data_IF_174903792888
#
_entry.id   IF_174903792888
#
_cell.length_a   1.000
_cell.length_b   1.000
_cell.length_c   1.000
_cell.angle_alpha   90.00
_cell.angle_beta   90.00
_cell.angle_gamma   90.00
#
_symmetry.space_group_name_H-M   'P 1'
#
loop_
_entity.id
_entity.type
_entity.pdbx_description
1 polymer ?
#
# COMPACT_ATOMS: atom_id res chain seq x y z
N UNK A 1 -10.12 -14.56 14.69
CA UNK A 1 -9.62 -12.88 14.99
C UNK A 1 -10.33 -11.98 14.27
N UNK A 2 -11.27 -11.44 14.68
CA UNK A 2 -11.57 -10.21 14.28
C UNK A 2 -10.48 -9.06 13.67
N UNK A 3 -10.23 -9.08 12.45
CA UNK A 3 -9.87 -7.99 11.87
C UNK A 3 -10.25 -6.73 12.06
N UNK A 4 -9.12 -6.07 12.76
CA UNK A 4 -9.45 -4.78 13.28
C UNK A 4 -9.75 -3.18 12.20
N UNK A 5 -8.97 -4.09 11.14
CA UNK A 5 -8.83 -3.26 9.72
C UNK A 5 -9.53 -3.87 8.76
N UNK A 6 -10.24 -2.95 7.97
CA UNK A 6 -10.73 -2.83 6.00
C UNK A 6 -10.08 -2.75 5.61
N UNK A 7 -9.64 -2.96 3.98
CA UNK A 7 -10.31 -2.20 3.42
C UNK A 7 -11.19 -2.34 2.23
N UNK A 8 -11.61 -1.00 1.71
CA UNK A 8 -12.60 -0.78 1.29
C UNK A 8 -12.45 0.36 0.06
N UNK A 9 -12.65 -0.10 -1.51
CA UNK A 9 -12.55 0.21 -2.64
C UNK A 9 -12.83 2.11 -2.46
N UNK A 10 -11.72 2.73 -3.11
CA UNK A 10 -12.38 4.57 -2.91
C UNK A 10 -13.08 4.55 -3.82
N UNK A 11 -14.14 4.91 -3.36
CA UNK A 11 -15.38 5.40 -4.47
C UNK A 11 -15.79 7.08 -3.94
N UNK A 12 -16.55 7.53 -4.65
CA UNK A 12 -17.14 8.78 -4.43
C UNK A 12 -17.55 9.19 -3.19
N UNK A 13 -18.14 8.11 -2.23
CA UNK A 13 -18.02 8.20 -0.81
C UNK A 13 -17.21 8.23 0.17
N UNK A 14 -16.01 7.87 -0.08
CA UNK A 14 -14.91 8.17 1.10
C UNK A 14 -13.91 8.98 0.16
N UNK A 15 -13.73 9.09 -0.99
CA UNK A 15 -12.08 9.92 -1.28
C UNK A 15 -11.70 11.09 -0.86
N UNK A 16 -12.76 11.92 -0.51
CA UNK A 16 -12.13 13.12 0.02
C UNK A 16 -12.30 13.01 1.40
N UNK A 17 -12.38 11.71 2.11
CA UNK A 17 -12.18 11.76 3.72
C UNK A 17 -10.41 11.05 3.48
N UNK A 18 -9.66 10.34 2.46
CA UNK A 18 -8.33 9.68 1.64
C UNK A 18 -7.69 11.13 1.89
N UNK A 19 -7.87 12.17 1.18
CA UNK A 19 -7.37 13.55 0.96
C UNK A 19 -7.03 14.09 1.95
N UNK A 20 -7.80 14.11 3.03
CA UNK A 20 -7.71 14.44 3.86
C UNK A 20 -6.92 14.23 5.45
N UNK A 21 -6.23 12.54 4.88
CA UNK A 21 -5.17 12.28 5.32
C UNK A 21 -4.37 12.94 5.60
N UNK A 22 -3.25 12.93 6.93
CA UNK A 22 -1.86 13.61 6.88
C UNK A 22 -0.71 12.34 7.06
N UNK A 23 0.36 12.72 6.32
CA UNK A 23 1.57 12.24 6.41
C UNK A 23 2.33 12.63 7.45
N UNK A 24 3.33 11.35 8.32
CA UNK A 24 3.71 12.08 9.49
C UNK A 24 4.85 12.63 8.87
N UNK A 25 5.59 13.72 10.64
CA UNK A 25 6.85 14.92 9.92
C UNK A 25 7.54 13.86 9.05
N UNK A 26 8.15 14.42 7.80
CA UNK A 26 9.23 13.59 7.23
C UNK A 26 8.77 12.47 6.42
N UNK A 27 7.42 12.25 6.23
CA UNK A 27 7.16 10.91 5.46
C UNK A 27 6.86 11.48 4.04
N UNK A 28 6.88 12.70 3.94
CA UNK A 28 6.50 13.29 2.55
C UNK A 28 7.73 13.13 1.08
N UNK A 29 9.19 12.69 2.00
CA UNK A 29 9.82 12.08 1.19
C UNK A 29 9.47 10.62 0.14
N UNK A 30 9.09 9.98 1.49
CA UNK A 30 8.95 8.36 0.80
C UNK A 30 7.80 8.07 0.42
N UNK A 31 6.77 8.92 0.74
CA UNK A 31 5.18 8.64 -0.04
C UNK A 31 4.04 9.97 -0.51
N UNK A 32 3.49 10.03 -1.76
CA UNK A 32 3.15 10.76 -2.42
C UNK A 32 1.93 10.91 -1.80
N UNK A 33 1.10 12.43 -1.40
CA UNK A 33 0.22 13.06 -0.76
C UNK A 33 -0.76 12.07 -1.74
N UNK A 34 -2.03 11.81 -0.70
CA UNK A 34 -3.18 11.03 -1.07
C UNK A 34 -3.52 11.81 -2.51
N UNK A 35 -3.81 12.91 -3.04
CA UNK A 35 -3.99 13.69 -4.09
C UNK A 35 -3.51 13.14 -5.29
N UNK A 36 -1.91 13.43 -5.07
CA UNK A 36 -1.38 12.67 -6.31
C UNK A 36 -1.59 11.26 -6.76
N UNK A 37 -1.31 10.66 -5.75
CA UNK A 37 -1.57 9.01 -5.41
C UNK A 37 -3.20 8.70 -5.92
N UNK A 38 -4.08 9.48 -5.96
CA UNK A 38 -4.98 9.37 -6.22
C UNK A 38 -5.42 9.65 -7.87
N UNK A 39 -5.07 10.88 -8.12
CA UNK A 39 -5.14 11.48 -9.54
C UNK A 39 -4.39 10.71 -10.26
N UNK A 40 -3.30 10.08 -10.47
CA UNK A 40 -2.37 8.78 -11.14
C UNK A 40 -3.21 7.68 -10.81
N UNK A 41 -4.02 7.16 -10.10
CA UNK A 41 -4.90 5.82 -10.11
C UNK A 41 -6.16 6.39 -11.30
N UNK A 42 -6.54 7.51 -10.74
CA UNK A 42 -7.31 7.81 -12.05
C UNK A 42 -6.78 7.93 -13.76
N UNK A 43 -5.89 7.73 -13.57
CA UNK A 43 -4.69 8.00 -15.16
C UNK A 43 -4.92 6.66 -15.42
N UNK A 44 -4.44 5.46 -14.55
CA UNK A 44 -3.67 4.19 -14.78
C UNK A 44 -5.12 3.47 -14.07
N UNK A 45 -6.33 3.76 -14.47
CA UNK A 45 -6.84 3.14 -13.88
C UNK A 45 -7.72 1.33 -13.86
N UNK A 46 -6.59 1.31 -15.15
CA UNK A 46 -7.11 -0.36 -15.64
C UNK A 46 -6.24 -1.23 -15.08
N UNK A 47 -5.24 -0.56 -14.27
CA UNK A 47 -4.49 -1.79 -13.08
C UNK A 47 -4.31 -1.14 -11.87
N UNK A 48 -4.68 0.03 -11.66
CA UNK A 48 -4.10 0.57 -10.37
C UNK A 48 -6.10 0.73 -9.71
N UNK A 49 -5.97 -0.25 -8.14
CA UNK A 49 -7.04 -0.19 -7.91
C UNK A 49 -6.62 0.05 -6.03
N UNK A 50 -7.44 1.87 -5.89
CA UNK A 50 -7.28 1.89 -4.68
C UNK A 50 -8.19 1.89 -3.26
N UNK A 51 -7.47 1.44 -2.37
CA UNK A 51 -8.39 1.50 -1.37
C UNK A 51 -8.19 2.25 0.01
N UNK A 52 -8.89 2.86 0.80
CA UNK A 52 -9.09 3.21 1.65
C UNK A 52 -8.88 2.13 3.03
N UNK A 53 -8.42 2.42 4.08
CA UNK A 53 -8.19 1.63 5.47
C UNK A 53 -8.69 1.82 6.09
N UNK A 54 -10.07 1.24 6.88
CA UNK A 54 -10.97 1.15 7.55
C UNK A 54 -10.43 0.47 9.29
N UNK A 55 -10.71 1.46 10.27
CA UNK A 55 -10.78 1.08 11.33
C UNK A 55 -12.26 1.29 12.04
N UNK A 56 -13.20 0.00 12.15
CA UNK A 56 -14.63 0.42 12.20
C UNK A 56 -15.09 1.05 11.14
N UNK A 57 -15.76 2.63 11.62
CA UNK A 57 -15.84 3.67 10.65
C UNK A 57 -14.81 4.94 10.42
N UNK A 58 -13.92 4.88 11.02
CA UNK A 58 -12.59 5.50 10.60
C UNK A 58 -11.51 5.30 9.44
N UNK A 59 -11.49 6.06 8.61
CA UNK A 59 -10.15 6.12 7.92
C UNK A 59 -8.89 6.36 8.49
N UNK A 60 -8.23 5.28 8.27
CA UNK A 60 -6.80 5.71 9.16
C UNK A 60 -5.69 5.15 8.40
N UNK A 61 -5.91 5.37 6.98
CA UNK A 61 -4.81 4.75 6.09
C UNK A 61 -5.25 4.85 4.54
N UNK A 62 -4.39 4.83 4.07
CA UNK A 62 -5.15 4.34 2.52
C UNK A 62 -3.75 3.73 1.60
N UNK A 63 -4.00 2.41 0.67
CA UNK A 63 -2.96 1.84 -0.31
C UNK A 63 -3.59 1.90 -1.31
N UNK A 64 -2.76 1.60 -2.81
CA UNK A 64 -3.41 1.32 -3.70
C UNK A 64 -2.89 -0.54 -3.87
N UNK A 65 -3.11 -1.33 -4.51
CA UNK A 65 -2.88 -2.45 -4.99
C UNK A 65 -2.75 -2.30 -6.85
N UNK A 66 -1.86 -2.44 -7.03
CA UNK A 66 -1.62 -2.21 -8.70
C UNK A 66 -1.49 -3.97 -9.39
N UNK A 67 -1.95 -4.43 -10.71
CA UNK A 67 -1.59 -5.44 -11.19
C UNK A 67 -1.02 -4.60 -12.49
N UNK A 68 0.42 -5.34 -12.64
CA UNK A 68 1.15 -4.68 -14.42
C UNK A 68 0.79 -5.99 -15.30
N UNK A 69 -0.07 -6.23 -15.57
CA UNK A 69 -0.48 -6.91 -16.98
C UNK A 69 1.15 -7.57 -17.92
N UNK A 70 1.44 -6.59 -18.12
CA UNK A 70 2.95 -7.12 -19.43
C UNK A 70 3.81 -7.73 -18.42
N UNK A 71 4.46 -7.21 -17.35
CA UNK A 71 4.78 -8.58 -16.13
C UNK A 71 4.30 -9.71 -15.33
N UNK A 72 3.00 -9.38 -15.34
CA UNK A 72 1.75 -10.16 -14.96
C UNK A 72 2.46 -9.98 -13.30
N UNK A 73 2.80 -8.88 -12.55
CA UNK A 73 3.21 -8.93 -11.39
C UNK A 73 2.15 -7.78 -10.18
N UNK A 74 1.78 -7.95 -9.21
CA UNK A 74 1.05 -7.67 -8.32
C UNK A 74 2.38 -6.38 -7.58
N UNK A 75 2.18 -5.39 -6.93
CA UNK A 75 2.62 -4.35 -6.91
C UNK A 75 1.39 -3.67 -5.41
N UNK A 76 2.38 -3.43 -4.31
CA UNK A 76 1.84 -2.40 -3.11
C UNK A 76 2.22 -0.97 -3.20
N UNK A 77 1.90 -0.41 -3.46
CA UNK A 77 1.53 1.22 -3.85
C UNK A 77 1.34 2.10 -2.57
N UNK A 78 1.72 3.55 -2.18
CA UNK A 78 1.60 4.81 -1.64
C UNK A 78 0.74 4.16 -0.50
N UNK A 79 1.14 2.76 0.48
CA UNK A 79 0.67 2.44 1.39
C UNK A 79 0.86 4.05 2.73
N UNK A 80 -0.15 4.67 3.24
CA UNK A 80 0.31 5.09 4.04
C UNK A 80 -0.71 4.94 5.23
N UNK A 81 -0.23 5.47 6.99
CA UNK A 81 -0.99 5.56 7.63
C UNK A 81 -1.37 6.93 8.36
N UNK A 82 -2.38 7.39 8.60
CA UNK A 82 -2.78 8.71 9.01
C UNK A 82 -1.34 9.33 10.09
N UNK A 83 -1.09 10.12 10.26
CA UNK A 83 -0.06 10.56 11.93
C UNK A 83 -0.79 10.38 12.81
N UNK A 84 -1.91 10.53 13.39
CA UNK A 84 -2.74 9.85 14.49
C UNK A 84 -3.07 8.57 14.50
N UNK A 85 -2.27 7.14 13.62
CA UNK A 85 -3.05 6.46 13.64
C UNK A 85 -1.67 5.68 13.63
N UNK A 86 -0.62 6.46 13.47
CA UNK A 86 1.16 5.41 13.32
C UNK A 86 1.43 5.05 14.72
N UNK A 87 2.48 4.03 14.71
CA UNK A 87 2.67 3.52 16.02
C UNK A 87 1.74 2.22 16.92
N UNK A 88 1.15 2.19 15.88
CA UNK A 88 -0.14 0.69 16.60
C UNK A 88 -0.45 -0.49 15.99
N UNK A 89 0.81 -0.58 15.02
CA UNK A 89 0.86 -1.57 13.97
C UNK A 89 -0.37 -1.62 12.85
N UNK A 90 -0.57 -0.76 12.41
CA UNK A 90 -1.58 -0.57 11.18
C UNK A 90 -1.06 -0.60 10.23
N UNK A 91 0.31 -0.25 9.65
CA UNK A 91 1.10 -0.24 8.71
C UNK A 91 1.53 -2.02 8.57
N UNK A 92 1.44 -2.91 9.62
CA UNK A 92 1.85 -4.00 9.29
C UNK A 92 0.62 -4.72 9.04
N UNK A 93 -0.59 -4.54 9.52
CA UNK A 93 -1.78 -4.93 9.27
C UNK A 93 -2.79 -4.70 7.95
N UNK A 94 -2.16 -3.70 7.45
CA UNK A 94 -2.61 -3.32 6.41
C UNK A 94 -1.83 -4.09 5.15
N UNK A 95 -0.37 -3.82 5.12
CA UNK A 95 0.24 -4.85 4.19
C UNK A 95 -0.61 -6.62 4.36
N UNK A 96 -1.16 -7.17 5.27
CA UNK A 96 -1.07 -7.78 5.40
C UNK A 96 -2.61 -8.45 4.99
N UNK A 97 -3.56 -7.15 5.24
CA UNK A 97 -4.85 -7.28 4.26
C UNK A 97 -4.68 -7.59 2.40
N UNK A 98 -3.34 -6.36 2.66
CA UNK A 98 -3.53 -6.30 0.94
C UNK A 98 -2.82 -7.27 -0.08
N UNK A 99 -2.02 -8.54 1.04
CA UNK A 99 -1.61 -10.08 1.10
C UNK A 99 -2.72 -11.26 0.77
N UNK A 100 -3.08 -10.54 1.71
CA UNK A 100 -4.84 -11.28 1.74
C UNK A 100 -5.94 -11.41 0.51
N UNK A 101 -6.01 -10.14 0.35
CA UNK A 101 -6.99 -9.38 -0.79
C UNK A 101 -6.18 -10.14 -1.95
N UNK A 102 -4.54 -9.50 -2.26
CA UNK A 102 -4.42 -10.32 -3.83
C UNK A 102 -4.04 -11.92 -3.70
N UNK A 103 -3.68 -12.51 -2.74
CA UNK A 103 -4.26 -13.72 -2.62
C UNK A 103 -5.64 -14.46 -3.30
N UNK A 104 -6.82 -13.65 -3.22
CA UNK A 104 -7.63 -14.03 -3.56
C UNK A 104 -7.65 -13.76 -5.48
N UNK A 105 -6.65 -13.22 -5.93
CA UNK A 105 -6.40 -13.35 -7.48
C UNK A 105 -7.42 -12.05 -7.73
N UNK A 106 -7.74 -11.38 -7.55
CA UNK A 106 -8.88 -10.59 -8.34
C UNK A 106 -8.49 -9.56 -9.82
N UNK A 107 -7.22 -9.68 -9.73
CA UNK A 107 -6.98 -9.26 -11.35
C UNK A 107 -6.10 -10.15 -12.38
N UNK A 108 -5.36 -11.29 -11.69
CA UNK A 108 -4.76 -12.30 -12.34
C UNK A 108 -3.50 -13.18 -11.76
N UNK A 109 -2.87 -14.02 -12.39
CA UNK A 109 -3.03 -15.19 -11.17
C UNK A 109 -1.67 -15.70 -10.98
N UNK A 110 -1.10 -14.39 -10.65
CA UNK A 110 0.51 -14.37 -10.16
C UNK A 110 0.79 -14.20 -8.67
N UNK A 111 1.86 -14.84 -8.48
CA UNK A 111 1.99 -15.24 -6.52
C UNK A 111 2.88 -13.87 -6.77
N UNK A 112 3.41 -13.64 -7.48
CA UNK A 112 4.94 -12.21 -7.09
C UNK A 112 4.02 -11.05 -6.81
N UNK A 113 4.48 -10.39 -5.73
CA UNK A 113 3.90 -9.29 -4.68
C UNK A 113 5.12 -8.44 -4.63
N UNK A 114 5.57 -7.81 -5.65
CA UNK A 114 6.43 -6.51 -5.46
C UNK A 114 5.98 -5.07 -4.86
N UNK A 115 7.21 -4.57 -4.05
CA UNK A 115 7.39 -2.96 -3.66
C UNK A 115 8.61 -2.41 -3.53
N UNK A 116 7.80 -1.19 -3.87
CA UNK A 116 9.69 -0.11 -3.49
C UNK A 116 9.60 0.28 -2.39
N UNK A 117 10.91 0.34 -2.14
CA UNK A 117 11.27 1.33 -0.33
C UNK A 117 12.14 1.73 -0.76
N UNK A 118 12.14 3.20 0.01
CA UNK A 118 13.30 3.96 0.12
C UNK A 118 14.55 3.30 1.16
N UNK A 119 15.62 3.32 1.20
CA UNK A 119 16.62 2.58 1.77
C UNK A 119 16.58 3.68 3.12
N UNK A 120 16.07 4.83 3.13
CA UNK A 120 15.87 5.88 4.26
C UNK A 120 14.72 5.54 5.77
N UNK A 121 13.59 4.50 4.97
CA UNK A 121 12.67 4.57 5.52
C UNK A 121 12.90 2.89 6.07
N UNK A 122 13.65 2.67 7.20
CA UNK A 122 13.47 1.61 7.85
C UNK A 122 12.80 1.07 8.76
N UNK A 123 11.94 1.87 9.43
CA UNK A 123 9.92 1.36 9.87
C UNK A 123 9.65 0.55 8.29
N UNK A 124 9.57 1.30 7.15
CA UNK A 124 9.12 0.60 6.28
C UNK A 124 9.72 -0.89 6.06
N UNK A 125 11.12 -0.97 5.68
CA UNK A 125 11.91 -2.13 5.84
C UNK A 125 11.45 -2.81 6.70
N UNK A 126 11.45 -2.17 8.10
CA UNK A 126 11.22 -3.73 8.85
C UNK A 126 10.28 -4.46 8.78
N UNK A 127 8.85 -3.87 8.25
CA UNK A 127 7.73 -4.12 8.96
C UNK A 127 7.54 -5.17 7.35
N UNK A 128 8.40 -4.55 6.07
CA UNK A 128 7.89 -5.66 5.09
C UNK A 128 9.28 -6.54 5.19
N UNK A 129 10.24 -7.04 5.70
CA UNK A 129 10.94 -8.02 6.01
C UNK A 129 10.57 -8.90 6.95
N UNK A 130 9.59 -8.42 7.84
CA UNK A 130 9.20 -9.49 8.88
C UNK A 130 7.95 -9.96 8.40
N UNK A 131 7.08 -9.58 7.15
CA UNK A 131 6.20 -10.08 6.72
C UNK A 131 6.95 -11.33 5.40
N UNK A 132 8.34 -11.19 5.69
CA UNK A 132 8.62 -11.98 4.68
C UNK A 132 9.10 -11.59 2.91
N UNK A 133 8.67 -10.41 2.94
CA UNK A 133 9.47 -9.74 1.37
C UNK A 133 10.63 -10.06 1.83
N UNK A 134 11.41 -10.00 0.48
CA UNK A 134 13.18 -10.51 0.67
C UNK A 134 13.68 -8.95 -0.46
N UNK A 135 14.74 -8.65 -0.43
CA UNK A 135 15.30 -7.79 -1.16
C UNK A 135 15.82 -8.05 -2.71
N UNK A 136 15.16 -7.77 -4.04
CA UNK A 136 15.80 -8.63 -5.18
C UNK A 136 16.87 -8.19 -5.39
N UNK A 137 17.75 -7.36 -4.56
CA UNK A 137 19.15 -6.64 -5.51
C UNK A 137 19.01 -5.93 -6.62
N UNK A 138 17.17 -5.48 -6.98
CA UNK A 138 17.84 -4.43 -8.03
C UNK A 138 17.11 -3.31 -6.56
N UNK A 139 17.21 -1.68 -7.64
CA UNK A 139 17.23 -0.19 -7.40
C UNK A 139 16.02 -0.02 -8.14
N UNK A 140 15.41 1.35 -8.03
CA UNK A 140 14.72 2.34 -8.79
C UNK A 140 15.04 3.32 -8.33
N UNK A 141 16.31 3.87 -8.40
CA UNK A 141 16.42 5.16 -7.70
C UNK A 141 17.29 5.17 -6.27
N UNK A 142 16.94 5.41 -5.24
CA UNK A 142 17.24 5.72 -4.37
C UNK A 142 16.16 4.70 -3.14
N UNK A 143 15.27 4.14 -4.08
CA UNK A 143 14.49 3.19 -3.43
C UNK A 143 14.81 1.40 -3.74
N UNK A 144 14.42 0.14 -2.74
CA UNK A 144 14.87 -0.83 -3.20
C UNK A 144 13.79 -1.53 -3.46
N UNK A 145 14.25 -2.26 -4.13
CA UNK A 145 12.48 -3.36 -4.87
C UNK A 145 12.70 -4.93 -4.34
N UNK A 146 11.37 -4.95 -3.54
CA UNK A 146 11.57 -6.28 -2.43
C UNK A 146 10.73 -7.49 -2.62
N UNK A 147 10.69 -8.10 -2.96
CA UNK A 147 9.43 -9.97 -3.65
C UNK A 147 9.05 -10.42 -2.64
N UNK A 148 7.83 -10.40 -2.31
CA UNK A 148 6.97 -11.47 -1.41
C UNK A 148 6.46 -12.67 -2.87
N UNK A 149 6.73 -14.06 -2.23
CA UNK A 149 6.06 -15.13 -3.15
C UNK A 149 4.80 -15.41 -2.35
N UNK A 150 3.37 -15.67 -2.74
CA UNK A 150 2.13 -16.01 -1.96
C UNK A 150 1.68 -17.52 -2.17
#
# INVERSE_FOLDING_TARGET
MDKELVLKKVDESNFIECFNLKLGCGQDKFVSHPIRSLAQAYVYYNQCTPFAIYKETTIVGYVIVIYDYDEETYNIWHLMIDEKYQEKGYGTEAVKLCIEYIKSKPFGKSNDIILTCSIENSHAMHIYEKLGFIDTNKRDDDEIIMKLVI
#
